data_IF_507448924895
#
_entry.id   IF_507448924895
#
_cell.length_a   1.000
_cell.length_b   1.000
_cell.length_c   1.000
_cell.angle_alpha   90.00
_cell.angle_beta   90.00
_cell.angle_gamma   90.00
#
_symmetry.space_group_name_H-M   'P 1'
#
loop_
_entity.id
_entity.type
_entity.pdbx_description
1 polymer ?
#
# COMPACT_ATOMS: atom_id res chain seq x y z
N UNK A 1 -3.55 31.66 -6.70
CA UNK A 1 -3.24 30.64 -7.30
C UNK A 1 -3.64 29.75 -6.18
N UNK A 2 -4.62 28.86 -6.71
CA UNK A 2 -5.27 27.64 -6.06
C UNK A 2 -4.15 26.58 -5.77
N UNK A 3 -3.66 26.26 -4.36
CA UNK A 3 -2.56 25.51 -3.90
C UNK A 3 -2.96 23.65 -4.80
N UNK A 4 -2.57 23.09 -5.16
CA UNK A 4 -2.89 21.72 -6.28
C UNK A 4 -2.80 20.57 -4.76
N UNK A 5 -3.55 20.48 -4.28
CA UNK A 5 -3.81 19.76 -3.43
C UNK A 5 -3.41 18.00 -3.49
N UNK A 6 -1.80 17.94 -3.34
CA UNK A 6 -1.23 16.38 -3.18
C UNK A 6 -2.03 15.10 -2.57
N UNK A 7 -2.29 14.21 -3.07
CA UNK A 7 -2.56 13.06 -2.40
C UNK A 7 -2.28 12.91 -0.84
N UNK A 8 -0.65 12.87 -1.16
CA UNK A 8 0.12 12.37 -0.03
C UNK A 8 0.48 13.67 1.16
N UNK A 9 1.00 12.75 2.13
CA UNK A 9 1.39 13.68 3.43
C UNK A 9 2.83 14.09 3.50
N UNK A 10 2.81 14.60 4.03
CA UNK A 10 4.41 15.76 4.57
C UNK A 10 5.07 14.80 5.52
N UNK A 11 3.85 14.41 6.65
CA UNK A 11 4.32 13.78 7.95
C UNK A 11 3.43 12.73 7.94
N UNK A 12 3.46 12.26 9.06
CA UNK A 12 2.61 10.75 9.49
C UNK A 12 3.02 10.41 11.05
N UNK A 13 1.91 10.12 11.99
CA UNK A 13 2.53 10.01 13.61
C UNK A 13 2.70 8.44 13.27
N UNK A 14 3.86 8.48 13.80
CA UNK A 14 3.91 6.48 14.08
C UNK A 14 3.72 6.01 15.66
N UNK A 15 2.58 5.06 15.52
CA UNK A 15 1.95 4.50 16.86
C UNK A 15 3.69 4.09 17.95
N UNK A 16 3.26 5.11 19.03
CA UNK A 16 4.57 4.84 20.15
C UNK A 16 4.79 3.40 20.58
N UNK A 17 3.72 2.58 20.38
CA UNK A 17 3.79 1.02 20.63
C UNK A 17 4.35 0.02 19.12
N UNK A 18 4.64 0.99 18.36
CA UNK A 18 5.17 0.23 16.76
C UNK A 18 5.77 -0.77 17.28
N UNK A 19 6.77 -0.61 18.06
CA UNK A 19 8.24 -1.89 18.35
C UNK A 19 7.19 -2.97 19.23
N UNK A 20 6.08 -2.49 19.65
CA UNK A 20 5.40 -3.70 20.70
C UNK A 20 4.00 -4.76 19.75
N UNK A 21 4.23 -4.42 18.38
CA UNK A 21 2.90 -4.94 17.97
C UNK A 21 3.80 -6.20 17.35
N UNK A 22 3.04 -7.33 17.50
CA UNK A 22 3.52 -8.64 16.98
C UNK A 22 3.83 -8.57 15.65
N UNK A 23 3.21 -8.20 14.74
CA UNK A 23 3.40 -8.31 13.50
C UNK A 23 5.27 -7.68 13.10
N UNK A 24 5.63 -6.33 13.54
CA UNK A 24 6.43 -5.77 13.76
C UNK A 24 7.48 -6.39 14.10
N UNK A 25 7.15 -6.84 15.05
CA UNK A 25 8.33 -7.90 16.29
C UNK A 25 9.02 -8.98 15.41
N UNK A 26 7.59 -9.88 14.90
CA UNK A 26 8.29 -10.76 13.93
C UNK A 26 9.27 -10.53 12.43
N UNK A 27 8.91 -9.58 12.00
CA UNK A 27 9.64 -8.29 11.30
C UNK A 27 11.27 -8.57 11.89
N UNK A 28 11.15 -7.83 12.79
CA UNK A 28 12.44 -7.10 13.54
C UNK A 28 13.15 -9.02 13.84
N UNK A 29 12.99 -9.63 14.44
CA UNK A 29 13.37 -10.84 14.94
C UNK A 29 13.42 -11.60 13.55
N UNK A 30 13.25 -11.69 12.34
CA UNK A 30 13.58 -12.42 11.12
C UNK A 30 14.72 -11.29 10.50
N UNK A 31 14.66 -10.18 10.17
CA UNK A 31 15.66 -9.41 9.59
C UNK A 31 15.83 -7.87 10.42
N UNK A 32 16.01 -7.90 11.60
CA UNK A 32 16.67 -7.37 12.49
C UNK A 32 16.71 -5.89 12.13
N UNK A 33 17.92 -5.50 12.23
CA UNK A 33 17.56 -3.60 11.98
C UNK A 33 16.83 -3.34 10.31
N UNK A 34 17.47 -4.03 9.11
CA UNK A 34 16.75 -4.45 8.13
C UNK A 34 15.74 -4.05 7.91
N UNK A 35 15.13 -4.97 8.44
CA UNK A 35 13.64 -5.42 8.53
C UNK A 35 12.86 -4.01 9.03
N UNK A 36 13.38 -3.66 9.81
CA UNK A 36 12.35 -2.20 10.87
C UNK A 36 12.81 -1.12 9.62
N UNK A 37 13.77 -0.87 9.10
CA UNK A 37 14.24 -0.05 8.35
C UNK A 37 13.23 0.25 7.27
N UNK A 38 13.17 -0.95 6.37
CA UNK A 38 12.46 -1.31 5.33
C UNK A 38 10.73 -1.28 5.46
N UNK A 39 10.52 -1.34 6.96
CA UNK A 39 9.09 -1.15 7.13
C UNK A 39 8.88 0.28 7.65
N UNK A 40 9.79 1.12 7.48
CA UNK A 40 9.79 2.78 8.24
C UNK A 40 9.54 3.06 6.77
N UNK A 41 10.58 3.09 5.89
CA UNK A 41 10.39 3.45 4.60
C UNK A 41 9.37 3.36 3.20
N UNK A 42 8.71 2.07 3.32
CA UNK A 42 7.85 1.77 3.07
C UNK A 42 6.57 2.57 3.47
N UNK A 43 6.13 2.90 4.66
CA UNK A 43 5.51 3.50 5.47
C UNK A 43 5.22 4.99 4.92
N UNK A 44 6.85 5.34 5.24
CA UNK A 44 7.06 6.57 4.24
C UNK A 44 6.93 7.19 3.01
N UNK A 45 6.76 5.99 1.93
CA UNK A 45 6.80 6.36 0.76
C UNK A 45 5.49 5.88 0.60
N UNK A 46 5.01 5.48 1.06
CA UNK A 46 2.73 5.16 1.16
C UNK A 46 2.39 5.98 1.34
N UNK A 47 2.37 6.79 2.75
CA UNK A 47 2.01 7.86 3.47
C UNK A 47 2.67 9.07 1.81
N UNK A 48 3.54 9.66 1.65
CA UNK A 48 3.96 10.38 0.87
C UNK A 48 3.72 10.27 -0.80
N UNK A 49 3.42 9.80 -1.14
CA UNK A 49 2.85 9.06 -2.52
C UNK A 49 1.51 9.11 -2.75
N UNK A 50 0.91 8.57 -2.34
CA UNK A 50 -0.84 8.28 -2.64
C UNK A 50 -1.69 8.20 -1.12
N UNK A 51 -0.77 8.16 0.38
CA UNK A 51 -0.97 8.60 1.23
C UNK A 51 -2.02 7.08 1.89
N UNK A 52 -2.13 6.08 1.09
CA UNK A 52 -3.07 4.89 1.59
C UNK A 52 -2.70 3.29 0.65
N UNK A 53 -1.26 4.06 -0.36
CA UNK A 53 -0.66 2.86 -1.07
C UNK A 53 -0.11 3.11 -1.83
N UNK A 54 0.90 2.06 -2.30
CA UNK A 54 1.84 1.97 -3.04
C UNK A 54 2.28 1.35 -3.96
N UNK A 55 3.08 1.17 -5.54
CA UNK A 55 2.55 0.21 -6.18
C UNK A 55 4.29 -0.49 -6.15
N UNK A 56 4.15 -1.53 -5.98
CA UNK A 56 5.75 -2.96 -5.99
C UNK A 56 5.95 -3.65 -7.08
N UNK A 57 7.04 -2.63 -7.79
CA UNK A 57 7.31 -3.29 -8.79
C UNK A 57 8.86 -2.88 -8.74
N UNK A 58 9.53 -3.29 -10.16
CA UNK A 58 11.11 -3.47 -9.80
C UNK A 58 11.54 -2.44 -9.21
N UNK A 59 11.05 -0.76 -10.18
CA UNK A 59 12.07 0.27 -9.24
C UNK A 59 11.77 0.50 -7.95
N UNK A 60 10.20 0.46 -7.80
CA UNK A 60 10.30 0.37 -6.35
C UNK A 60 10.80 -0.21 -5.25
N UNK A 61 10.95 -1.89 -5.47
CA UNK A 61 12.45 -2.55 -5.20
C UNK A 61 13.85 -1.80 -4.97
N UNK A 62 14.03 -2.11 -6.02
CA UNK A 62 15.69 -1.10 -6.32
C UNK A 62 15.75 0.31 -5.27
N UNK A 63 14.36 1.06 -5.37
CA UNK A 63 14.85 2.54 -4.53
C UNK A 63 14.67 2.36 -3.26
N UNK A 64 14.22 1.45 -3.05
CA UNK A 64 13.76 1.15 -1.30
C UNK A 64 15.06 0.17 -0.55
N UNK A 65 15.49 -1.13 -1.34
CA UNK A 65 16.49 -1.65 -1.43
C UNK A 65 18.25 -0.68 -1.25
N UNK A 66 18.36 0.50 -1.91
CA UNK A 66 19.35 1.41 -1.91
C UNK A 66 18.96 2.11 -0.47
N UNK A 67 17.75 3.08 -0.32
CA UNK A 67 17.44 3.67 0.32
C UNK A 67 17.59 2.77 2.12
N UNK A 68 17.17 1.52 2.37
CA UNK A 68 17.55 0.43 3.08
C UNK A 68 19.18 0.49 3.32
N UNK A 69 19.67 0.50 2.63
CA UNK A 69 21.30 -0.45 2.54
C UNK A 69 20.88 -2.18 2.60
N UNK A 70 20.55 -2.57 1.70
CA UNK A 70 20.50 -3.82 1.93
C UNK A 70 20.10 -4.25 0.02
N UNK A 71 20.74 -5.97 -0.17
CA UNK A 71 20.18 -6.42 -1.22
C UNK A 71 18.64 -6.36 -1.67
N UNK A 72 18.41 -6.57 -2.83
CA UNK A 72 17.03 -6.55 -3.94
C UNK A 72 15.97 -8.13 -3.15
N UNK A 73 17.25 -8.78 -3.24
CA UNK A 73 16.62 -9.96 -2.76
C UNK A 73 16.26 -10.43 -1.19
N UNK A 74 17.10 -9.80 -0.21
CA UNK A 74 16.73 -8.67 1.23
C UNK A 74 15.30 -8.56 1.73
N UNK A 75 15.43 -7.36 1.00
CA UNK A 75 14.27 -6.37 0.54
C UNK A 75 12.98 -7.90 0.39
N UNK A 76 13.12 -8.33 -1.03
CA UNK A 76 11.71 -8.68 -1.65
C UNK A 76 11.63 -9.68 -0.25
N UNK A 77 12.34 -10.66 0.60
CA UNK A 77 12.06 -12.08 1.82
C UNK A 77 11.67 -10.78 2.77
N UNK A 78 11.90 -9.58 3.01
CA UNK A 78 11.10 -8.73 4.13
C UNK A 78 9.80 -8.19 3.63
N UNK A 79 9.42 -8.53 2.55
CA UNK A 79 8.35 -7.99 1.63
C UNK A 79 7.35 -9.33 1.60
N UNK A 80 7.96 -10.31 1.88
CA UNK A 80 7.21 -11.80 1.57
C UNK A 80 6.66 -12.15 2.98
N UNK A 81 7.91 -11.85 4.23
CA UNK A 81 7.54 -11.93 4.93
C UNK A 81 6.63 -10.89 6.04
N UNK A 82 6.26 -9.19 5.67
CA UNK A 82 5.37 -8.62 5.60
C UNK A 82 3.92 -8.89 5.39
N UNK A 83 3.87 -9.47 4.25
CA UNK A 83 2.75 -10.60 3.62
C UNK A 83 2.31 -11.78 4.08
N UNK A 84 3.42 -12.31 4.47
CA UNK A 84 2.98 -13.51 5.45
C UNK A 84 2.62 -13.58 7.19
N UNK A 85 2.67 -12.45 7.70
CA UNK A 85 2.45 -11.84 8.72
C UNK A 85 1.30 -11.02 9.11
N UNK A 86 0.44 -10.79 7.82
CA UNK A 86 -0.70 -9.72 7.43
C UNK A 86 -0.15 -8.03 7.72
N UNK A 87 0.56 -7.96 7.83
CA UNK A 87 1.40 -6.20 7.60
C UNK A 87 0.65 -5.55 6.18
N UNK A 88 0.53 -6.03 5.40
CA UNK A 88 -0.17 -5.93 4.03
C UNK A 88 -0.96 -6.96 3.57
N UNK A 89 -2.22 -6.24 2.54
CA UNK A 89 -2.73 -7.23 2.16
C UNK A 89 -2.39 -7.91 1.19
N UNK A 90 -2.49 -9.55 1.73
CA UNK A 90 -1.99 -10.53 0.32
C UNK A 90 -2.53 -10.28 -1.05
N UNK A 91 -4.26 -10.53 -1.04
CA UNK A 91 -4.98 -10.67 -2.15
C UNK A 91 -4.83 -8.90 -3.06
N UNK A 92 -4.66 -7.70 -2.69
CA UNK A 92 -4.24 -7.00 -2.98
C UNK A 92 -2.95 -7.03 -3.56
N UNK A 93 -1.85 -7.55 -3.31
CA UNK A 93 -0.74 -7.80 -3.45
C UNK A 93 -0.54 -8.43 -4.67
N UNK A 94 -1.27 -9.68 -4.51
CA UNK A 94 -1.17 -10.76 -5.75
C UNK A 94 -1.56 -10.62 -7.14
N UNK A 95 -3.58 -9.56 -6.97
CA UNK A 95 -3.86 -9.52 -8.13
C UNK A 95 -3.70 -7.97 -9.06
N UNK A 96 -2.65 -7.26 -7.92
CA UNK A 96 -2.94 -5.97 -8.46
C UNK A 96 -1.17 -5.04 -8.49
N UNK A 97 -0.27 -5.99 -7.97
CA UNK A 97 1.11 -5.98 -7.23
C UNK A 97 1.45 -4.15 -6.44
N UNK A 98 0.21 -4.13 -5.74
CA UNK A 98 0.37 -2.89 -4.85
C UNK A 98 0.48 -3.10 -2.93
N UNK A 99 0.92 -2.51 -2.15
CA UNK A 99 1.07 -2.38 -1.24
C UNK A 99 0.35 -1.97 -0.14
N UNK A 100 -0.72 -2.18 0.53
CA UNK A 100 -1.69 -1.67 1.28
C UNK A 100 -2.24 -2.23 2.14
N UNK A 101 -2.82 -1.74 3.33
CA UNK A 101 -3.47 -2.83 4.45
C UNK A 101 -4.88 -1.90 5.03
N UNK A 102 -5.99 -2.49 5.80
CA UNK A 102 -7.02 -1.51 6.20
C UNK A 102 -6.12 -1.10 7.53
N UNK A 103 -5.21 -1.19 7.93
CA UNK A 103 -4.72 -0.03 9.70
C UNK A 103 -4.07 0.96 8.47
N UNK A 104 -3.03 1.09 7.78
CA UNK A 104 -2.89 1.84 6.77
C UNK A 104 -4.28 2.86 6.53
N UNK A 105 -5.13 2.19 5.91
CA UNK A 105 -6.25 3.20 5.08
C UNK A 105 -6.88 3.55 6.16
N UNK A 106 -7.17 3.21 7.47
CA UNK A 106 -7.42 3.91 8.85
C UNK A 106 -6.96 5.04 9.28
N UNK A 107 -5.54 4.78 9.51
CA UNK A 107 -4.57 5.94 10.25
C UNK A 107 -4.49 6.96 8.67
N UNK A 108 -4.34 6.81 7.35
CA UNK A 108 -4.46 8.22 6.74
C UNK A 108 -6.12 8.46 6.49
N UNK A 109 -7.24 7.85 7.06
CA UNK A 109 -8.22 8.19 6.77
C UNK A 109 -8.32 9.27 8.16
N UNK A 110 -8.15 9.03 9.47
CA UNK A 110 -8.16 9.82 10.32
C UNK A 110 -7.74 10.94 10.37
N UNK A 111 -5.89 10.87 9.91
CA UNK A 111 -5.23 11.96 9.49
C UNK A 111 -5.96 13.35 8.64
N UNK A 112 -6.51 12.53 7.51
CA UNK A 112 -7.49 13.69 6.62
C UNK A 112 -8.46 14.03 7.41
N UNK A 113 -9.44 13.33 8.05
CA UNK A 113 -10.33 14.03 8.72
C UNK A 113 -10.04 15.20 10.06
N UNK A 114 -9.06 14.61 10.69
CA UNK A 114 -8.62 15.45 11.96
C UNK A 114 -7.94 16.55 11.40
N UNK A 115 -7.34 16.56 10.31
CA UNK A 115 -6.46 17.84 9.55
C UNK A 115 -7.26 19.16 9.16
N UNK A 116 -8.77 18.93 8.73
CA UNK A 116 -9.74 19.86 8.17
C UNK A 116 -9.41 20.44 6.63
N UNK A 117 -8.66 19.76 6.29
CA UNK A 117 -8.17 19.45 5.14
C UNK A 117 -9.44 18.75 4.08
N UNK A 118 -10.21 20.16 3.19
CA UNK A 118 -11.42 19.61 2.43
C UNK A 118 -10.88 18.62 1.20
N UNK A 119 -10.05 17.71 1.34
CA UNK A 119 -10.02 16.68 0.83
C UNK A 119 -10.99 15.41 0.52
N UNK A 120 -11.48 15.63 -0.33
CA UNK A 120 -11.91 14.06 -0.67
C UNK A 120 -11.68 12.99 -0.59
N UNK A 121 -11.87 11.91 0.22
CA UNK A 121 -11.18 10.89 0.36
C UNK A 121 -11.40 9.92 -1.05
N UNK A 122 -10.46 9.49 -1.04
CA UNK A 122 -10.20 8.60 -2.53
C UNK A 122 -11.21 7.57 -2.33
N UNK A 123 -12.21 7.36 -2.56
CA UNK A 123 -12.82 6.48 -3.05
C UNK A 123 -12.25 5.55 -4.50
N UNK A 124 -10.90 5.28 -4.73
CA UNK A 124 -10.41 4.36 -5.71
C UNK A 124 -10.61 2.80 -5.36
N UNK A 125 -10.39 2.76 -6.06
CA UNK A 125 -10.30 0.68 -6.59
C UNK A 125 -9.71 -0.01 -5.47
N UNK A 126 -8.66 0.84 -5.23
CA UNK A 126 -8.07 -0.28 -3.51
C UNK A 126 -8.53 -0.11 -1.76
N UNK A 127 -9.36 1.25 -2.02
CA UNK A 127 -9.99 1.30 -0.69
C UNK A 127 -10.47 -0.09 0.13
N UNK A 128 -10.07 -0.10 0.87
CA UNK A 128 -10.80 -1.57 1.85
C UNK A 128 -11.61 -0.66 3.03
N UNK A 129 -11.77 0.53 3.14
CA UNK A 129 -12.58 0.77 4.42
C UNK A 129 -13.90 1.01 4.13
N UNK A 130 -14.61 0.11 4.51
CA UNK A 130 -16.53 0.55 3.69
C UNK A 130 -16.80 1.52 4.87
N UNK A 131 -17.82 2.38 4.49
CA UNK A 131 -17.94 3.67 5.08
C UNK A 131 -19.54 2.67 5.67
N UNK A 132 -19.33 2.80 6.92
CA UNK A 132 -20.40 2.61 7.86
C UNK A 132 -21.93 3.81 7.53
N UNK A 133 -22.71 3.44 6.66
CA UNK A 133 -23.96 4.27 6.86
C UNK A 133 -24.44 3.40 7.99
N UNK A 134 -24.32 4.48 8.71
CA UNK A 134 -25.52 4.49 10.14
C UNK A 134 -26.30 3.36 9.97
N UNK A 135 -26.73 2.11 10.50
CA UNK A 135 -27.45 1.20 10.34
C UNK A 135 -27.69 0.02 10.63
N UNK A 136 -27.36 -0.84 11.25
CA UNK A 136 -27.42 -2.32 11.38
C UNK A 136 -26.62 -3.77 10.28
N UNK A 137 -25.65 -4.41 10.88
CA UNK A 137 -25.47 -5.15 10.58
C UNK A 137 -24.24 -6.10 9.70
N UNK A 138 -23.18 -6.71 10.00
CA UNK A 138 -22.85 -7.90 9.49
C UNK A 138 -22.39 -7.99 7.74
N UNK A 139 -21.28 -8.82 8.53
CA UNK A 139 -20.43 -9.67 7.65
C UNK A 139 -19.26 -9.34 6.23
N UNK A 140 -18.26 -9.96 6.95
CA UNK A 140 -16.78 -9.63 5.74
C UNK A 140 -16.81 -10.89 4.70
N UNK A 141 -18.19 -10.96 4.41
CA UNK A 141 -17.93 -12.09 2.78
C UNK A 141 -17.95 -10.66 1.44
N UNK A 142 -18.53 -9.46 1.52
CA UNK A 142 -19.26 -8.85 0.41
C UNK A 142 -18.18 -7.89 -0.50
N UNK A 143 -16.78 -7.86 0.40
CA UNK A 143 -15.75 -7.39 -0.34
C UNK A 143 -15.27 -7.76 -2.19
N UNK A 144 -15.69 -8.78 -1.58
CA UNK A 144 -14.83 -9.37 -3.27
C UNK A 144 -15.76 -9.44 -4.41
N UNK A 145 -17.04 -9.04 -4.13
CA UNK A 145 -18.25 -8.97 -5.14
C UNK A 145 -18.60 -7.31 -5.34
N UNK A 146 -17.78 -6.61 -4.90
CA UNK A 146 -18.03 -4.96 -5.34
C UNK A 146 -17.10 -4.54 -6.33
N UNK A 147 -15.88 -5.67 -6.34
CA UNK A 147 -14.34 -5.49 -7.27
C UNK A 147 -15.08 -5.45 -8.80
N UNK A 148 -15.60 -6.30 -8.59
CA UNK A 148 -16.29 -7.00 -9.64
C UNK A 148 -17.05 -6.55 -10.20
N UNK A 149 -18.17 -5.56 -9.95
CA UNK A 149 -19.60 -5.19 -10.35
C UNK A 149 -19.20 -3.45 -10.83
N UNK A 150 -18.04 -2.50 -10.36
CA UNK A 150 -17.88 -1.62 -11.34
C UNK A 150 -17.01 -1.63 -12.54
N UNK A 151 -16.56 -2.26 -13.00
CA UNK A 151 -15.93 -3.17 -14.18
C UNK A 151 -16.16 -1.81 -15.33
N UNK A 152 -16.73 -0.91 -15.42
CA UNK A 152 -17.03 -0.21 -17.31
C UNK A 152 -17.10 1.16 -16.69
N UNK A 153 -16.16 2.04 -17.31
CA UNK A 153 -15.87 3.20 -17.14
C UNK A 153 -14.94 3.69 -16.65
N UNK A 154 -13.15 3.45 -16.76
CA UNK A 154 -12.37 4.00 -16.00
C UNK A 154 -11.53 4.68 -17.19
N UNK A 155 -10.74 5.43 -17.09
CA UNK A 155 -9.69 6.28 -18.11
C UNK A 155 -8.79 5.44 -18.59
N UNK A 156 -8.68 5.17 -20.46
CA UNK A 156 -7.97 5.03 -21.06
C UNK A 156 -6.30 4.85 -20.90
N UNK A 157 -6.46 6.27 -19.64
CA UNK A 157 -4.70 6.44 -19.35
C UNK A 157 -3.94 5.70 -18.09
N UNK A 158 -5.36 4.95 -17.13
CA UNK A 158 -4.59 4.44 -16.26
C UNK A 158 -4.49 3.05 -16.15
N UNK A 159 -5.04 2.53 -17.73
CA UNK A 159 -4.95 1.33 -18.16
C UNK A 159 -3.75 0.63 -18.99
N UNK A 160 -2.94 1.92 -19.14
CA UNK A 160 -2.09 1.79 -20.23
C UNK A 160 -0.50 1.40 -19.36
N UNK A 161 -0.62 2.44 -17.84
CA UNK A 161 0.30 1.78 -16.85
C UNK A 161 0.20 -0.15 -16.40
N UNK A 162 -0.92 -0.26 -16.47
CA UNK A 162 -1.07 -1.54 -16.16
C UNK A 162 -0.51 -2.55 -17.16
N UNK A 163 -1.17 -2.49 -18.72
CA UNK A 163 -0.61 -3.36 -20.17
C UNK A 163 1.19 -3.02 -19.62
N UNK A 164 1.44 -1.58 -19.73
CA UNK A 164 2.88 -1.60 -19.49
C UNK A 164 3.81 -2.45 -18.98
N UNK A 165 3.30 -2.88 -17.59
CA UNK A 165 3.79 -3.61 -16.74
C UNK A 165 3.66 -5.15 -16.95
N UNK A 166 3.02 -5.50 -18.22
CA UNK A 166 2.64 -6.81 -18.84
C UNK A 166 3.32 -7.16 -19.74
N UNK A 167 4.00 -6.02 -20.56
CA UNK A 167 4.48 -6.28 -22.05
C UNK A 167 6.01 -6.22 -21.80
N UNK A 168 6.47 -6.03 -20.34
CA UNK A 168 7.95 -6.19 -19.98
C UNK A 168 8.56 -7.23 -19.80
N UNK A 169 8.01 -8.11 -19.35
CA UNK A 169 8.35 -9.77 -18.84
C UNK A 169 8.27 -10.84 -20.04
N UNK A 170 7.98 -10.63 -21.11
CA UNK A 170 7.73 -11.56 -22.32
C UNK A 170 8.85 -11.42 -23.35
N UNK A 171 9.92 -10.54 -23.57
CA UNK A 171 11.06 -10.93 -24.56
C UNK A 171 12.57 -10.78 -24.13
N UNK A 172 12.67 -12.04 -22.87
CA UNK A 172 13.41 -12.40 -22.91
C UNK A 172 14.26 -14.13 -22.75
N UNK A 173 13.66 -14.68 -23.63
CA UNK A 173 13.54 -15.89 -24.37
C UNK A 173 13.94 -16.22 -25.69
N UNK A 174 15.01 -15.52 -26.08
CA UNK A 174 14.79 -16.44 -28.12
C UNK A 174 16.46 -15.37 -27.89
N UNK A 175 17.82 -16.21 -27.20
CA UNK A 175 18.38 -16.27 -28.55
C UNK A 175 19.97 -16.89 -27.27
#
# INVERSE_FOLDING_TARGET
MARISKPGLDYFPLDVNFFQDRKVRRISNRHHAAGIAALTSLLCLIYKEKGFYVAWNQDTLFDISQEVCCEEEEMQAIIDDCLSVGLFDTYIYKEYGILTSQAIQEQYHKIITDSRRKYKLPLERFWLIKEEKDGTGNNSADIRSNINSKGTEVDEAENKIVDACLLYTSDAADD
#
